data_IF_685488035387
#
_entry.id   IF_685488035387
#
_cell.length_a   1.000
_cell.length_b   1.000
_cell.length_c   1.000
_cell.angle_alpha   90.00
_cell.angle_beta   90.00
_cell.angle_gamma   90.00
#
_symmetry.space_group_name_H-M   'P 1'
#
loop_
_entity.id
_entity.type
_entity.pdbx_description
1 polymer ?
#
# COMPACT_ATOMS: atom_id res chain seq x y z
N UNK A 1 32.54 2.44 28.66
CA UNK A 1 34.25 2.59 29.12
C UNK A 1 34.74 1.14 29.83
N UNK A 2 35.23 0.35 29.84
CA UNK A 2 36.27 -0.77 30.45
C UNK A 2 37.51 -0.20 31.17
N UNK A 3 36.95 -0.58 32.60
CA UNK A 3 38.13 -0.66 33.31
C UNK A 3 39.17 -1.78 33.30
N UNK A 4 40.44 -1.89 33.34
CA UNK A 4 41.63 -2.59 33.74
C UNK A 4 41.13 -3.31 34.54
N UNK A 5 41.77 -4.75 35.09
CA UNK A 5 41.94 -5.41 36.05
C UNK A 5 42.89 -4.71 37.11
N UNK A 6 43.73 -3.85 36.82
CA UNK A 6 44.74 -3.09 37.47
C UNK A 6 43.86 -1.79 37.68
N UNK A 7 42.81 -0.88 37.53
CA UNK A 7 41.72 -0.04 37.88
C UNK A 7 40.98 -0.51 38.76
N UNK A 8 40.83 -1.87 38.65
CA UNK A 8 39.78 -2.35 39.71
C UNK A 8 40.43 -2.88 40.83
N UNK A 9 41.27 -3.52 40.88
CA UNK A 9 42.09 -3.30 42.21
C UNK A 9 42.80 -2.16 42.98
N UNK A 10 42.71 -1.30 42.03
CA UNK A 10 43.72 -0.23 42.42
C UNK A 10 42.39 0.83 43.55
N UNK A 11 40.66 0.48 42.75
CA UNK A 11 40.00 1.21 43.53
C UNK A 11 39.42 0.47 44.65
N UNK A 12 39.40 -0.66 44.65
CA UNK A 12 39.37 -2.33 45.89
C UNK A 12 40.03 -1.88 46.54
N UNK A 13 41.44 -0.93 47.13
CA UNK A 13 42.36 -1.03 47.81
C UNK A 13 43.00 -2.07 48.11
N UNK A 14 43.20 -3.60 47.19
CA UNK A 14 43.28 -4.59 46.87
C UNK A 14 42.89 -5.82 47.42
N UNK A 15 41.45 -5.16 48.04
CA UNK A 15 40.72 -6.57 49.08
C UNK A 15 39.88 -7.16 47.65
N UNK A 16 40.43 -8.61 47.49
CA UNK A 16 40.05 -9.39 46.91
C UNK A 16 38.35 -9.86 46.45
N UNK A 17 37.67 -9.85 47.50
CA UNK A 17 36.18 -10.08 47.81
C UNK A 17 35.73 -8.74 47.28
N UNK A 18 35.86 -7.77 47.49
CA UNK A 18 35.42 -6.18 46.83
C UNK A 18 35.62 -6.27 45.32
N UNK A 19 37.12 -6.53 44.99
CA UNK A 19 37.12 -6.75 43.50
C UNK A 19 36.23 -7.97 42.94
N UNK A 20 35.97 -8.91 43.31
CA UNK A 20 35.43 -9.89 42.93
C UNK A 20 33.60 -9.41 42.46
N UNK A 21 33.17 -9.17 43.72
CA UNK A 21 31.30 -8.32 43.47
C UNK A 21 31.99 -7.28 42.08
N UNK A 22 33.19 -6.29 42.08
CA UNK A 22 32.99 -5.76 41.40
C UNK A 22 33.15 -5.87 39.66
N UNK A 23 33.70 -6.70 39.84
CA UNK A 23 33.72 -7.35 38.39
C UNK A 23 32.68 -8.33 37.68
N UNK A 24 32.02 -9.05 39.07
CA UNK A 24 30.47 -9.29 38.70
C UNK A 24 29.51 -8.25 38.31
N UNK A 25 29.44 -7.12 39.19
CA UNK A 25 28.90 -5.72 38.23
C UNK A 25 28.90 -5.62 37.27
N UNK A 26 30.64 -5.36 36.99
CA UNK A 26 31.23 -5.03 35.01
C UNK A 26 30.57 -5.93 34.09
N UNK A 27 30.30 -7.31 34.53
CA UNK A 27 30.07 -7.90 33.67
C UNK A 27 28.37 -7.98 33.36
N UNK A 28 27.65 -7.72 34.20
CA UNK A 28 25.97 -8.26 34.29
C UNK A 28 25.90 -6.25 33.26
N UNK A 29 27.05 -5.39 33.66
CA UNK A 29 26.29 -4.36 32.76
C UNK A 29 26.90 -4.28 31.93
N UNK A 30 27.62 -5.16 31.19
CA UNK A 30 28.17 -5.31 29.82
C UNK A 30 27.19 -5.98 29.60
N UNK A 31 26.97 -7.22 29.70
CA UNK A 31 25.85 -8.14 29.34
C UNK A 31 24.18 -6.89 28.94
N UNK A 32 23.87 -6.52 29.59
CA UNK A 32 22.88 -5.30 29.58
C UNK A 32 22.86 -4.60 28.69
N UNK A 33 24.55 -3.80 28.20
CA UNK A 33 23.94 -3.14 27.64
C UNK A 33 24.38 -3.53 26.13
N UNK A 34 24.58 -4.48 26.09
CA UNK A 34 24.56 -5.55 24.52
C UNK A 34 22.88 -5.77 24.74
N UNK A 35 21.85 -6.52 25.21
CA UNK A 35 20.61 -6.54 25.15
C UNK A 35 20.01 -5.14 24.96
N UNK A 36 20.58 -4.43 25.44
CA UNK A 36 19.92 -2.95 25.03
C UNK A 36 20.09 -2.83 23.60
N UNK A 37 21.06 -2.66 23.39
CA UNK A 37 22.15 -2.29 21.91
C UNK A 37 20.81 -3.08 20.68
N UNK A 38 21.00 -4.38 21.34
CA UNK A 38 19.71 -5.34 20.17
C UNK A 38 18.49 -4.93 20.26
N UNK A 39 17.78 -5.01 21.54
CA UNK A 39 16.33 -3.94 21.50
C UNK A 39 16.25 -3.01 20.83
N UNK A 40 17.10 -2.08 21.34
CA UNK A 40 17.11 -0.29 20.26
C UNK A 40 17.36 -0.67 19.11
N UNK A 41 18.31 -1.66 18.44
CA UNK A 41 18.12 -2.46 16.99
C UNK A 41 16.76 -2.86 16.32
N UNK A 42 16.37 -3.77 17.03
CA UNK A 42 14.91 -4.30 17.11
C UNK A 42 13.58 -3.36 16.73
N UNK A 43 13.47 -2.48 17.70
CA UNK A 43 12.77 -1.04 17.65
C UNK A 43 12.41 -0.50 16.50
N UNK A 44 13.86 0.19 16.56
CA UNK A 44 14.38 0.92 15.45
C UNK A 44 13.75 0.37 14.11
N UNK A 45 14.22 -1.11 13.92
CA UNK A 45 13.24 -2.13 12.56
C UNK A 45 12.38 -2.54 12.67
N UNK A 46 11.08 -1.77 14.04
CA UNK A 46 9.69 -2.25 14.19
C UNK A 46 9.03 -0.85 13.81
N UNK A 47 9.65 -0.10 14.06
CA UNK A 47 8.68 1.44 14.50
C UNK A 47 8.68 1.72 13.03
N UNK A 48 9.28 1.84 11.93
CA UNK A 48 8.87 2.06 10.47
C UNK A 48 7.71 1.38 9.67
N UNK A 49 7.97 -0.01 10.48
CA UNK A 49 6.99 -1.00 9.89
C UNK A 49 5.74 -0.92 10.27
N UNK A 50 5.53 0.12 11.45
CA UNK A 50 4.10 0.36 12.08
C UNK A 50 3.77 1.57 12.01
N UNK A 51 4.57 2.76 11.27
CA UNK A 51 4.06 3.83 10.45
C UNK A 51 4.46 3.52 9.22
N UNK A 52 4.37 2.32 8.73
CA UNK A 52 3.25 2.28 7.07
C UNK A 52 2.20 1.94 7.38
N UNK A 53 1.38 2.94 6.21
CA UNK A 53 0.05 2.83 6.06
C UNK A 53 -0.08 3.18 4.66
N UNK A 54 -1.82 2.61 3.91
CA UNK A 54 -1.78 2.53 2.07
C UNK A 54 -1.22 4.05 1.75
N UNK A 55 -1.50 5.17 2.29
CA UNK A 55 -0.75 6.45 1.69
C UNK A 55 0.68 6.39 1.47
N UNK A 56 1.48 5.66 2.26
CA UNK A 56 2.71 5.84 2.05
C UNK A 56 3.89 4.77 1.83
N UNK A 57 3.42 3.79 2.26
CA UNK A 57 3.80 2.58 1.34
C UNK A 57 4.08 1.92 -0.01
N UNK A 58 3.18 2.75 -1.19
CA UNK A 58 2.93 1.92 -2.12
C UNK A 58 2.12 1.03 -2.28
N UNK A 59 1.74 0.60 -1.25
CA UNK A 59 0.14 -0.91 -0.85
C UNK A 59 -1.03 -0.52 -1.67
N UNK A 60 -1.74 -0.82 -2.59
CA UNK A 60 -3.16 -0.84 -2.61
C UNK A 60 -3.76 -0.19 -1.42
N UNK A 61 -4.82 0.81 -1.69
CA UNK A 61 -5.48 0.74 -0.43
C UNK A 61 -6.80 -0.08 0.07
N UNK A 62 -6.75 -1.74 -0.80
CA UNK A 62 -7.20 -2.62 -0.44
C UNK A 62 -6.44 -3.84 0.61
N UNK A 63 -5.33 -3.38 0.81
CA UNK A 63 -4.28 -4.02 1.94
C UNK A 63 -4.38 -3.51 3.21
N UNK A 64 -4.71 -2.28 3.58
CA UNK A 64 -5.02 -1.82 4.98
C UNK A 64 -6.18 -2.17 5.55
N UNK A 65 -6.80 -3.52 5.40
CA UNK A 65 -7.63 -4.03 5.53
C UNK A 65 -9.09 -3.83 5.33
N UNK A 66 -9.99 -4.40 5.31
CA UNK A 66 -11.57 -4.02 4.50
C UNK A 66 -12.61 -2.76 6.08
N UNK A 67 -11.31 -1.99 5.92
CA UNK A 67 -12.59 -0.70 6.28
C UNK A 67 -13.30 -0.90 5.73
N UNK A 68 -14.86 -0.62 5.88
CA UNK A 68 -16.39 -0.83 5.47
C UNK A 68 -15.76 0.89 5.68
N UNK A 69 -16.06 1.13 4.37
CA UNK A 69 -16.74 3.01 4.02
C UNK A 69 -17.92 3.64 4.70
N UNK A 70 -18.03 4.29 5.98
CA UNK A 70 -19.06 4.82 6.20
C UNK A 70 -20.09 5.73 5.37
N UNK A 71 -21.07 5.09 5.29
CA UNK A 71 -21.98 5.45 4.18
C UNK A 71 -22.67 7.02 4.59
N UNK A 72 -22.16 7.99 4.27
CA UNK A 72 -22.11 9.36 4.43
C UNK A 72 -23.30 9.44 3.43
N UNK A 73 -23.99 8.94 2.79
CA UNK A 73 -25.05 9.49 2.11
C UNK A 73 -26.37 9.45 2.81
N UNK A 74 -27.07 10.97 2.30
CA UNK A 74 -28.16 10.88 3.26
C UNK A 74 -29.12 9.53 2.91
N UNK A 75 -30.14 8.90 3.35
CA UNK A 75 -30.99 8.05 2.52
C UNK A 75 -31.97 9.28 2.33
N UNK A 76 -31.54 9.21 0.68
CA UNK A 76 -32.91 10.18 0.56
C UNK A 76 -32.48 10.54 -1.30
N UNK A 77 -33.42 10.55 -2.16
CA UNK A 77 -33.66 10.48 -3.33
C UNK A 77 -34.38 10.26 -3.94
N UNK A 78 -34.76 10.73 -5.60
CA UNK A 78 -36.29 10.16 -6.85
C UNK A 78 -35.73 8.49 -6.28
N UNK A 79 -36.43 7.67 -6.01
CA UNK A 79 -36.59 6.75 -6.52
C UNK A 79 -36.97 6.49 -7.88
N UNK A 80 -35.89 5.45 -8.95
CA UNK A 80 -36.51 5.50 -10.15
C UNK A 80 -37.78 5.03 -10.15
N UNK A 81 -37.71 4.44 -11.87
CA UNK A 81 -39.04 4.34 -12.23
C UNK A 81 -39.60 3.34 -12.03
N UNK A 82 -40.62 3.67 -11.38
CA UNK A 82 -41.66 2.30 -10.54
C UNK A 82 -41.52 1.11 -11.07
N UNK A 83 -41.79 -0.21 -10.33
CA UNK A 83 -41.66 -1.39 -11.33
C UNK A 83 -43.28 -1.16 -11.90
N UNK A 84 -43.37 -1.67 -13.47
CA UNK A 84 -44.19 -1.27 -14.28
C UNK A 84 -43.96 -0.29 -15.54
N UNK A 85 -43.22 0.50 -15.16
CA UNK A 85 -42.64 1.33 -16.14
C UNK A 85 -42.03 0.94 -17.78
N UNK A 86 -42.93 1.40 -18.37
CA UNK A 86 -42.56 1.28 -19.91
C UNK A 86 -41.01 1.53 -20.08
N UNK A 87 -39.72 0.82 -20.31
CA UNK A 87 -38.46 1.23 -20.48
C UNK A 87 -38.43 1.46 -21.96
N UNK A 88 -38.00 2.51 -22.15
CA UNK A 88 -37.48 3.15 -22.99
C UNK A 88 -35.94 2.59 -23.72
N UNK A 89 -35.95 1.24 -23.87
CA UNK A 89 -34.39 0.64 -23.86
C UNK A 89 -33.99 0.98 -25.82
N UNK A 90 -32.71 1.55 -25.67
CA UNK A 90 -31.92 2.09 -27.03
C UNK A 90 -32.19 0.40 -27.26
N UNK A 91 -32.31 0.44 -28.65
CA UNK A 91 -31.84 -1.05 -29.90
C UNK A 91 -30.04 -0.86 -30.32
N UNK A 92 -29.64 -1.66 -30.19
CA UNK A 92 -28.55 -1.78 -31.05
C UNK A 92 -28.77 -1.82 -32.76
N UNK A 93 -28.52 -0.92 -33.49
CA UNK A 93 -28.84 -0.80 -34.39
C UNK A 93 -27.25 -0.69 -35.54
N UNK A 94 -27.43 -1.82 -36.93
CA UNK A 94 -26.21 -2.26 -36.91
C UNK A 94 -25.72 -0.80 -37.94
N UNK A 95 -26.68 -0.32 -38.30
CA UNK A 95 -25.78 1.43 -38.73
C UNK A 95 -25.87 2.43 -38.02
N UNK A 96 -25.10 3.00 -37.17
CA UNK A 96 -24.99 4.25 -37.06
C UNK A 96 -25.69 5.39 -37.45
N UNK A 97 -26.30 6.42 -36.92
CA UNK A 97 -26.83 7.80 -38.14
C UNK A 97 -24.92 8.50 -38.00
N UNK A 98 -24.55 8.26 -36.61
CA UNK A 98 -23.24 9.41 -37.03
C UNK A 98 -21.83 8.82 -36.10
N UNK A 99 -20.97 9.00 -37.05
CA UNK A 99 -18.98 8.33 -36.40
C UNK A 99 -18.66 9.41 -36.05
N UNK A 100 -18.04 9.80 -34.92
CA UNK A 100 -17.60 10.74 -34.82
C UNK A 100 -16.16 10.05 -34.30
N UNK A 101 -14.84 10.13 -34.76
CA UNK A 101 -13.66 9.64 -34.58
C UNK A 101 -12.89 10.44 -33.32
N UNK A 102 -12.61 10.26 -32.49
CA UNK A 102 -11.74 11.19 -31.26
C UNK A 102 -10.36 10.72 -31.54
N UNK A 103 -9.52 11.53 -32.16
CA UNK A 103 -8.03 10.86 -32.13
C UNK A 103 -7.37 11.70 -30.86
N UNK A 104 -6.76 10.42 -30.40
CA UNK A 104 -6.10 10.64 -29.46
C UNK A 104 -4.24 11.69 -29.32
N UNK A 105 -4.67 12.60 -29.18
CA UNK A 105 -3.94 13.44 -28.94
C UNK A 105 -2.76 12.42 -28.14
N UNK A 106 -1.69 12.41 -28.88
CA UNK A 106 -0.52 12.02 -28.25
C UNK A 106 0.42 12.56 -26.55
N UNK A 107 -0.07 11.95 -25.50
CA UNK A 107 -0.19 12.19 -23.76
C UNK A 107 2.04 11.83 -24.28
N UNK A 108 2.52 13.22 -24.08
CA UNK A 108 4.03 12.58 -24.25
C UNK A 108 5.03 11.93 -23.08
N UNK A 109 4.01 11.11 -22.29
CA UNK A 109 4.48 10.02 -21.11
C UNK A 109 4.34 8.84 -21.53
N UNK A 110 3.60 8.13 -22.57
CA UNK A 110 4.01 6.26 -22.49
C UNK A 110 3.81 6.00 -23.75
N UNK A 111 4.44 6.30 -24.39
CA UNK A 111 4.85 5.77 -25.91
C UNK A 111 5.91 4.17 -26.14
N UNK A 112 5.16 2.89 -25.19
CA UNK A 112 5.72 1.73 -25.10
C UNK A 112 4.50 0.40 -25.49
N UNK A 113 3.39 0.36 -25.65
CA UNK A 113 2.43 -0.27 -25.85
C UNK A 113 0.94 -0.16 -26.63
N UNK A 114 1.26 0.12 -27.61
CA UNK A 114 0.47 0.20 -29.01
C UNK A 114 0.51 -0.31 -30.16
N UNK A 115 1.78 -1.29 -30.16
CA UNK A 115 2.10 -1.81 -31.49
C UNK A 115 0.94 -3.43 -31.35
N UNK A 116 -0.50 -3.25 -32.13
CA UNK A 116 -0.82 -3.86 -32.95
C UNK A 116 -2.29 -4.07 -31.63
N UNK A 117 -3.31 -3.18 -32.00
CA UNK A 117 -4.90 -3.56 -32.23
C UNK A 117 -5.73 -2.83 -32.59
N UNK A 118 -6.70 -3.68 -33.66
CA UNK A 118 -7.25 -2.75 -34.48
C UNK A 118 -8.41 -1.75 -33.38
N UNK A 119 -8.91 -0.85 -34.14
CA UNK A 119 -9.96 0.52 -34.04
C UNK A 119 -10.72 0.01 -32.99
N UNK A 120 -10.75 0.06 -31.79
CA UNK A 120 -11.82 -0.14 -31.08
C UNK A 120 -13.04 1.17 -31.53
N UNK A 121 -14.28 0.63 -32.21
CA UNK A 121 -15.31 1.25 -32.41
C UNK A 121 -16.01 1.42 -31.42
N UNK A 122 -15.61 2.22 -30.19
CA UNK A 122 -17.07 2.95 -29.22
C UNK A 122 -18.21 3.58 -29.68
N UNK A 123 -19.19 2.93 -29.70
CA UNK A 123 -20.57 3.95 -29.71
C UNK A 123 -20.29 4.76 -28.97
N UNK A 124 -20.26 6.12 -28.54
CA UNK A 124 -19.85 7.24 -27.61
C UNK A 124 -21.54 7.72 -27.32
N UNK A 125 -21.80 8.05 -25.91
CA UNK A 125 -22.81 8.66 -25.30
C UNK A 125 -21.92 9.78 -24.81
N UNK A 126 -22.11 11.02 -25.02
CA UNK A 126 -21.72 11.60 -23.67
C UNK A 126 -23.12 11.99 -23.00
N UNK A 127 -22.38 11.76 -21.66
CA UNK A 127 -22.85 12.61 -20.47
C UNK A 127 -21.92 12.47 -19.79
N UNK A 128 -20.91 12.95 -18.83
CA UNK A 128 -19.69 12.90 -17.82
C UNK A 128 -19.82 12.00 -17.00
N UNK A 129 -19.25 11.28 -16.70
CA UNK A 129 -18.39 10.63 -15.63
C UNK A 129 -17.25 9.73 -15.83
N UNK A 130 -16.35 10.12 -15.16
CA UNK A 130 -14.86 9.44 -15.59
C UNK A 130 -15.33 7.78 -14.70
N UNK A 131 -14.82 7.14 -15.80
CA UNK A 131 -14.78 5.20 -15.48
C UNK A 131 -13.01 5.17 -15.41
N UNK A 132 -12.54 4.67 -14.68
CA UNK A 132 -11.17 4.02 -14.43
C UNK A 132 -11.39 2.64 -14.91
N UNK A 133 -10.98 1.97 -15.27
CA UNK A 133 -11.19 0.32 -16.31
C UNK A 133 -9.64 -0.10 -15.52
N UNK A 134 -9.79 -1.02 -14.06
CA UNK A 134 -8.73 -2.12 -13.95
C UNK A 134 -8.39 -2.87 -14.80
N UNK A 135 -7.23 -2.69 -15.87
CA UNK A 135 -6.68 -3.76 -16.57
C UNK A 135 -5.97 -5.16 -16.29
N UNK A 136 -6.93 -5.77 -15.48
CA UNK A 136 -6.85 -7.16 -15.12
C UNK A 136 -8.31 -8.38 -15.07
N UNK A 137 -7.91 -8.97 -16.54
CA UNK A 137 -8.12 -10.41 -16.19
C UNK A 137 -7.85 -11.13 -17.56
N UNK A 138 -6.80 -10.85 -17.83
CA UNK A 138 -5.81 -12.21 -18.75
C UNK A 138 -6.95 -13.30 -18.47
N UNK A 139 -8.03 -13.83 -19.86
CA UNK A 139 -8.23 -15.37 -19.82
C UNK A 139 -8.12 -16.32 -21.19
N UNK A 140 -7.28 -16.26 -21.40
CA UNK A 140 -6.91 -17.57 -23.08
C UNK A 140 -7.98 -18.46 -22.97
N UNK A 141 -9.32 -18.11 -23.70
CA UNK A 141 -9.98 -19.21 -24.38
C UNK A 141 -9.99 -19.30 -25.46
N UNK A 142 -8.97 -20.71 -25.75
CA UNK A 142 -8.69 -21.03 -27.19
C UNK A 142 -10.14 -21.84 -27.69
N UNK A 143 -10.78 -21.96 -29.02
CA UNK A 143 -11.81 -23.41 -29.21
C UNK A 143 -10.70 -23.20 -30.61
N UNK A 144 -11.24 -24.82 -31.24
CA UNK A 144 -10.91 -25.55 -32.64
C UNK A 144 -11.80 -24.88 -33.71
#
# INVERSE_FOLDING_TARGET
MKLTAQQVNNICKGDEEIAGYFHALLAIVDQQAKRIEVLEKRVHELEPQLSQNSNNSSKPPSSDGLRKPTNLRTPGGKKGAPKGHAGTTLHFVDEPNEIVVHELLTCLYFVKLISKKKSCIFPHRYHGYFFHMDLQKLGSVSFR
#
